data_IF_123233807584
#
_entry.id   IF_123233807584
#
_cell.length_a   1.000
_cell.length_b   1.000
_cell.length_c   1.000
_cell.angle_alpha   90.00
_cell.angle_beta   90.00
_cell.angle_gamma   90.00
#
_symmetry.space_group_name_H-M   'P 1'
#
loop_
_entity.id
_entity.type
_entity.pdbx_description
1 polymer ?
#
# COMPACT_ATOMS: atom_id res chain seq x y z
N UNK A 1 -13.83 9.15 -30.24
CA UNK A 1 -11.96 8.85 -29.37
C UNK A 1 -11.84 9.77 -28.50
N UNK A 2 -12.09 9.91 -27.08
CA UNK A 2 -11.89 10.69 -26.21
C UNK A 2 -10.72 10.94 -26.39
N UNK A 3 -9.79 11.88 -26.64
CA UNK A 3 -8.86 12.50 -26.50
C UNK A 3 -8.57 12.45 -24.78
N UNK A 4 -7.72 11.64 -24.38
CA UNK A 4 -7.65 11.96 -22.73
C UNK A 4 -6.85 13.08 -22.70
N UNK A 5 -6.98 14.43 -22.28
CA UNK A 5 -5.68 15.37 -21.75
C UNK A 5 -4.93 15.13 -21.02
N UNK A 6 -3.68 15.78 -21.78
CA UNK A 6 -2.61 15.45 -21.96
C UNK A 6 -2.28 15.64 -19.53
N UNK A 7 -3.18 16.55 -19.19
CA UNK A 7 -3.03 17.02 -17.93
C UNK A 7 -3.88 15.60 -17.45
N UNK A 8 -4.97 14.71 -17.52
CA UNK A 8 -5.25 13.67 -17.30
C UNK A 8 -4.56 12.45 -16.93
N UNK A 9 -3.66 12.49 -17.72
CA UNK A 9 -2.68 11.38 -17.77
C UNK A 9 -1.47 12.02 -17.17
N UNK A 10 -1.26 12.89 -16.81
CA UNK A 10 -0.12 13.20 -16.06
C UNK A 10 -0.34 13.35 -14.71
N UNK A 11 -1.64 13.16 -14.62
CA UNK A 11 -2.38 13.39 -12.82
C UNK A 11 -2.21 11.77 -13.00
N UNK A 12 -2.88 11.03 -13.66
CA UNK A 12 -2.95 9.55 -13.43
C UNK A 12 -1.92 8.90 -13.22
N UNK A 13 -0.59 9.27 -13.82
CA UNK A 13 0.61 8.53 -13.69
C UNK A 13 1.37 9.40 -12.12
N UNK A 14 1.18 10.47 -11.78
CA UNK A 14 1.86 10.99 -10.61
C UNK A 14 1.17 10.59 -9.59
N UNK A 15 -0.35 9.89 -9.27
CA UNK A 15 -0.85 9.49 -8.49
C UNK A 15 -0.93 7.93 -8.33
N UNK A 16 -0.45 7.81 -9.31
CA UNK A 16 -0.11 5.82 -9.63
C UNK A 16 1.25 5.57 -8.83
N UNK A 17 1.97 6.57 -9.28
CA UNK A 17 3.35 6.38 -8.80
C UNK A 17 3.69 6.92 -7.27
N UNK A 18 2.92 7.78 -6.83
CA UNK A 18 2.89 7.83 -5.46
C UNK A 18 2.80 6.42 -4.44
N UNK A 19 1.55 6.16 -5.07
CA UNK A 19 0.88 5.27 -4.71
C UNK A 19 1.59 4.38 -4.72
N UNK A 20 2.22 3.30 -5.52
CA UNK A 20 3.18 2.39 -6.06
C UNK A 20 4.75 2.44 -5.25
N UNK A 21 5.14 3.98 -4.87
CA UNK A 21 6.09 3.99 -4.14
C UNK A 21 5.98 3.35 -2.76
N UNK A 22 4.70 4.29 -2.22
CA UNK A 22 4.50 3.89 -0.71
C UNK A 22 4.50 2.51 -0.84
N UNK A 23 3.65 1.83 -1.15
CA UNK A 23 3.51 0.66 -0.97
C UNK A 23 4.28 -0.10 -1.63
N UNK A 24 4.89 0.21 -2.28
CA UNK A 24 6.59 -0.39 -2.89
C UNK A 24 7.97 -0.50 -1.69
N UNK A 25 7.59 0.95 -0.80
CA UNK A 25 8.50 1.14 0.05
C UNK A 25 8.41 0.51 1.67
N UNK A 26 6.96 0.56 2.10
CA UNK A 26 6.36 -0.45 3.26
C UNK A 26 6.45 -2.18 2.73
N UNK A 27 6.65 -2.55 1.74
CA UNK A 27 6.67 -4.05 1.44
C UNK A 27 8.39 -4.31 1.46
N UNK A 28 9.28 -2.91 0.87
CA UNK A 28 10.78 -3.86 1.22
C UNK A 28 10.96 -3.46 2.68
N UNK A 29 10.34 -2.36 3.71
CA UNK A 29 10.67 -1.83 4.85
C UNK A 29 10.17 -2.68 5.26
N UNK A 30 9.22 -3.92 5.70
CA UNK A 30 8.84 -4.85 6.02
C UNK A 30 9.71 -6.05 6.57
N UNK A 31 10.72 -6.26 5.16
CA UNK A 31 11.70 -6.87 4.83
C UNK A 31 13.32 -7.02 5.51
N UNK A 32 13.21 -5.48 5.85
CA UNK A 32 14.53 -4.84 6.16
C UNK A 32 15.00 -5.53 7.69
N UNK A 33 16.50 -6.37 8.33
CA UNK A 33 17.01 -6.50 8.82
C UNK A 33 16.92 -5.99 10.11
N UNK A 34 17.21 -4.23 9.98
CA UNK A 34 16.53 -2.61 10.41
C UNK A 34 15.76 -2.02 9.67
N UNK A 35 14.45 -2.31 10.02
CA UNK A 35 13.64 -1.59 9.29
C UNK A 35 13.26 0.01 9.62
N UNK A 36 13.45 1.00 8.95
CA UNK A 36 13.06 2.19 9.15
C UNK A 36 11.93 2.48 9.90
N UNK A 37 11.87 3.28 10.94
CA UNK A 37 10.91 3.58 11.84
C UNK A 37 10.24 2.36 12.84
N UNK A 38 9.21 2.81 13.33
CA UNK A 38 9.04 1.45 14.02
C UNK A 38 8.31 0.68 13.73
N UNK A 39 8.66 -0.01 12.84
CA UNK A 39 8.48 -1.21 11.70
C UNK A 39 8.95 -2.39 12.60
N UNK A 40 10.27 -2.65 13.23
CA UNK A 40 10.39 -3.61 14.21
C UNK A 40 9.55 -4.84 14.92
N UNK A 41 9.36 -5.70 14.60
CA UNK A 41 8.07 -6.36 15.40
C UNK A 41 6.81 -6.22 15.01
N UNK A 42 6.76 -4.84 14.21
CA UNK A 42 5.03 -4.51 14.15
C UNK A 42 3.74 -5.58 14.27
N UNK A 43 4.52 -6.29 12.76
CA UNK A 43 3.66 -7.51 12.84
C UNK A 43 3.07 -8.33 14.01
N UNK A 44 4.26 -8.56 14.77
CA UNK A 44 3.82 -9.49 16.24
C UNK A 44 3.18 -8.69 17.31
N UNK A 45 3.96 -7.44 17.20
CA UNK A 45 2.79 -6.57 18.17
C UNK A 45 1.26 -6.27 18.29
N UNK A 46 0.79 -6.25 16.56
CA UNK A 46 0.18 -6.35 16.09
C UNK A 46 -1.06 -7.42 16.25
N UNK A 47 -0.73 -8.26 16.79
CA UNK A 47 -0.62 -9.67 16.85
C UNK A 47 -0.90 -10.81 15.71
N UNK A 48 -0.11 -10.32 14.51
CA UNK A 48 -0.20 -10.86 13.69
C UNK A 48 0.73 -12.33 13.35
N UNK A 49 0.63 -13.50 12.59
CA UNK A 49 1.63 -14.42 12.53
C UNK A 49 2.33 -14.22 11.36
N UNK A 50 3.41 -15.06 11.99
CA UNK A 50 4.52 -14.09 10.88
C UNK A 50 4.85 -14.67 9.35
N UNK A 51 3.63 -15.35 8.48
CA UNK A 51 3.25 -15.73 7.24
C UNK A 51 2.86 -14.29 7.07
N UNK A 52 1.62 -13.66 7.68
CA UNK A 52 1.12 -12.39 7.09
C UNK A 52 1.67 -11.26 6.47
N UNK A 53 3.15 -11.23 7.24
CA UNK A 53 4.09 -10.41 6.51
C UNK A 53 4.24 -10.67 5.22
N UNK A 54 5.23 -11.96 4.97
CA UNK A 54 5.25 -12.75 3.48
C UNK A 54 3.92 -12.17 2.72
N UNK A 55 2.61 -12.83 3.08
CA UNK A 55 1.59 -12.94 2.23
C UNK A 55 1.37 -11.26 1.90
N UNK A 56 1.40 -10.27 2.79
CA UNK A 56 1.14 -8.61 2.51
C UNK A 56 1.86 -8.58 1.34
N UNK A 57 3.52 -8.51 1.49
CA UNK A 57 4.76 -8.34 0.60
C UNK A 57 4.23 -8.51 -0.76
N UNK A 58 4.04 -9.90 -0.61
CA UNK A 58 3.85 -10.78 -1.83
C UNK A 58 2.66 -10.01 -2.64
N UNK A 59 1.13 -9.71 -1.91
CA UNK A 59 -0.08 -9.01 -2.30
C UNK A 59 0.52 -7.56 -2.98
N UNK A 60 1.56 -6.71 -2.17
CA UNK A 60 1.85 -5.55 -2.39
C UNK A 60 2.35 -5.73 -3.83
N UNK A 61 3.77 -6.31 -3.95
CA UNK A 61 4.18 -6.38 -5.16
C UNK A 61 3.37 -6.51 -6.35
N UNK A 62 2.35 -7.70 -6.17
CA UNK A 62 1.43 -8.03 -7.15
C UNK A 62 0.54 -7.15 -7.71
N UNK A 63 0.02 -6.27 -6.70
CA UNK A 63 -0.83 -4.99 -6.95
C UNK A 63 0.05 -3.45 -7.94
N UNK A 64 1.22 -3.42 -7.04
CA UNK A 64 2.41 -2.81 -7.77
C UNK A 64 2.70 -3.17 -9.23
N UNK A 65 3.05 -4.61 -9.80
CA UNK A 65 2.87 -4.89 -11.09
C UNK A 65 1.87 -4.25 -11.49
N UNK A 66 0.95 -4.79 -11.19
CA UNK A 66 -0.52 -4.58 -12.09
C UNK A 66 -1.30 -3.43 -12.18
N UNK A 67 -0.99 -2.38 -11.77
CA UNK A 67 -0.39 -1.15 -11.56
C UNK A 67 0.29 -0.13 -12.88
N UNK A 68 1.48 -0.75 -12.97
CA UNK A 68 2.55 -0.53 -13.93
C UNK A 68 2.95 -1.39 -14.65
N UNK A 69 2.49 -2.48 -14.93
CA UNK A 69 2.22 -3.16 -16.17
C UNK A 69 1.15 -2.71 -17.41
N UNK A 70 2.22 -2.41 -18.42
CA UNK A 70 0.98 -1.83 -19.39
C UNK A 70 0.44 -3.00 -19.93
N UNK A 71 -0.74 -2.43 -20.67
CA UNK A 71 -1.75 -3.34 -21.15
C UNK A 71 -2.68 -4.52 -20.08
N UNK A 72 -2.62 -4.06 -18.89
CA UNK A 72 -3.48 -4.21 -17.44
C UNK A 72 -4.88 -4.14 -17.87
N UNK A 73 -5.51 -4.85 -17.85
CA UNK A 73 -7.04 -4.28 -17.92
C UNK A 73 -7.50 -2.93 -16.72
N UNK A 74 -8.10 -2.59 -17.07
CA UNK A 74 -8.44 -0.93 -16.53
C UNK A 74 -9.36 -1.39 -15.01
N UNK A 75 -10.47 -2.80 -14.85
CA UNK A 75 -11.14 -3.39 -13.71
C UNK A 75 -10.28 -3.83 -13.03
N UNK A 76 -8.88 -4.48 -13.47
CA UNK A 76 -7.71 -4.95 -12.43
C UNK A 76 -7.08 -3.95 -12.00
N UNK A 77 -7.15 -2.31 -12.73
CA UNK A 77 -6.13 -1.60 -12.13
C UNK A 77 -7.27 -0.97 -10.98
N UNK A 78 -8.70 -1.13 -10.62
CA UNK A 78 -9.22 -0.09 -10.20
C UNK A 78 -9.86 -0.97 -9.02
N UNK A 79 -9.67 -2.66 -9.26
CA UNK A 79 -9.53 -3.59 -8.43
C UNK A 79 -8.19 -3.43 -7.07
N UNK A 80 -7.00 -2.71 -7.63
CA UNK A 80 -5.89 -3.21 -7.20
C UNK A 80 -5.86 -1.86 -6.42
N UNK A 81 -6.43 -0.63 -6.66
CA UNK A 81 -6.45 0.35 -6.39
C UNK A 81 -7.54 0.49 -4.88
N UNK A 82 -8.63 -0.27 -5.24
CA UNK A 82 -9.60 -0.80 -4.03
C UNK A 82 -8.89 -1.72 -2.80
N UNK A 83 -8.06 -2.64 -3.64
CA UNK A 83 -7.27 -3.66 -2.31
C UNK A 83 -6.12 -3.02 -1.58
N UNK A 84 -5.53 -2.20 -1.85
CA UNK A 84 -4.80 -0.86 -1.76
C UNK A 84 -5.71 0.22 -0.54
N UNK A 85 -6.69 0.55 -1.18
CA UNK A 85 -7.36 1.68 -0.31
C UNK A 85 -7.63 0.41 1.37
N UNK A 86 -8.19 -1.02 1.22
CA UNK A 86 -8.85 -1.57 2.26
C UNK A 86 -7.77 -1.64 3.22
N UNK A 87 -6.21 -2.04 2.47
CA UNK A 87 -5.15 -1.91 2.56
C UNK A 87 -4.92 -1.11 3.84
N UNK A 88 -5.01 0.10 3.79
CA UNK A 88 -4.40 1.13 4.29
C UNK A 88 -5.36 0.94 5.42
N UNK A 89 -6.75 1.31 5.47
CA UNK A 89 -7.86 1.23 6.21
C UNK A 89 -7.69 0.17 6.92
N UNK A 90 -7.21 -1.31 7.05
CA UNK A 90 -7.23 -2.13 7.66
C UNK A 90 -5.80 -1.81 8.84
N UNK A 91 -4.91 -0.98 8.16
CA UNK A 91 -3.46 -0.72 9.06
C UNK A 91 -3.92 -0.07 10.07
N UNK A 92 -4.69 0.93 9.69
CA UNK A 92 -5.26 2.35 10.51
C UNK A 92 -6.00 1.31 11.95
N UNK A 93 -6.94 0.91 11.01
CA UNK A 93 -7.98 -0.53 12.39
C UNK A 93 -7.39 -1.00 13.21
N UNK A 94 -6.05 -1.15 12.56
CA UNK A 94 -4.61 -2.64 13.20
C UNK A 94 -4.55 -2.13 14.79
N UNK A 95 -3.69 -1.28 13.86
CA UNK A 95 -2.92 0.10 15.27
C UNK A 95 -3.96 0.52 16.23
N UNK A 96 -4.67 0.62 15.80
CA UNK A 96 -6.15 1.66 16.81
C UNK A 96 -6.34 0.54 18.17
N UNK A 97 -6.43 -0.60 17.26
CA UNK A 97 -7.21 -1.84 18.52
C UNK A 97 -6.07 -2.13 19.47
N UNK A 98 -4.72 -2.01 18.77
CA UNK A 98 -3.93 -2.48 19.56
C UNK A 98 -3.45 -0.99 21.12
N UNK A 99 -4.26 -0.19 20.46
CA UNK A 99 -3.71 1.00 21.21
C UNK A 99 -2.73 1.72 21.10
N UNK A 100 -2.22 2.03 19.56
CA UNK A 100 -0.95 2.62 19.12
C UNK A 100 -1.31 4.20 19.06
N UNK A 101 -0.34 4.84 19.38
CA UNK A 101 -0.60 6.56 19.36
C UNK A 101 -0.93 7.02 18.27
N UNK A 102 -1.63 7.76 18.09
CA UNK A 102 -2.53 8.16 16.68
C UNK A 102 -1.72 8.73 15.72
N UNK A 103 -0.63 8.60 16.36
CA UNK A 103 0.38 9.40 14.63
C UNK A 103 0.38 7.71 13.91
N UNK A 104 0.20 6.55 14.40
CA UNK A 104 -0.07 5.31 13.64
C UNK A 104 -0.93 5.10 12.62
N UNK A 105 -2.58 5.71 13.66
CA UNK A 105 -3.60 5.30 13.13
C UNK A 105 -3.65 6.05 11.98
N UNK A 106 -3.46 7.44 11.73
CA UNK A 106 -3.78 8.34 10.72
C UNK A 106 -2.65 8.33 9.75
N UNK A 107 -1.52 8.13 9.45
CA UNK A 107 -0.31 7.89 8.83
C UNK A 107 -0.85 7.24 7.74
N UNK A 108 -1.33 5.72 7.41
CA UNK A 108 -2.02 4.98 6.45
C UNK A 108 -2.59 5.81 5.72
N UNK A 109 -3.99 6.78 6.41
CA UNK A 109 -5.14 7.72 5.78
C UNK A 109 -4.60 8.19 4.87
N UNK A 110 -3.41 9.51 5.34
CA UNK A 110 -3.45 10.47 4.57
C UNK A 110 -3.14 9.90 2.96
N UNK A 111 -2.82 8.80 2.89
CA UNK A 111 -2.56 7.90 1.76
C UNK A 111 -3.34 7.96 0.56
N UNK A 112 -4.96 8.20 1.05
CA UNK A 112 -6.03 7.67 0.75
C UNK A 112 -6.65 8.99 -0.32
#
# INVERSE_FOLDING_TARGET
MNRTNKRDTIIYWLTTGAVCAVMTFSAVNFNLKEPLGPMKGAFTHLGYPSYFRIELTVAKALGVLALLVPGVPRKAKEFTYFGFGITLVSASIAHFSVGDPALFVIDPLLFL
#
